data_IF_360061552991
#
_entry.id   IF_360061552991
#
_cell.length_a   1.000
_cell.length_b   1.000
_cell.length_c   1.000
_cell.angle_alpha   90.00
_cell.angle_beta   90.00
_cell.angle_gamma   90.00
#
_symmetry.space_group_name_H-M   'P 1'
#
loop_
_entity.id
_entity.type
_entity.pdbx_description
1 polymer ?
#
# COMPACT_ATOMS: atom_id res chain seq x y z
N UNK A 1 -5.50 -11.30 18.65
CA UNK A 1 -4.43 -11.82 17.77
C UNK A 1 -4.61 -11.30 16.91
N UNK A 2 -4.40 -10.16 16.70
CA UNK A 2 -4.69 -9.39 15.31
C UNK A 2 -4.72 -8.30 15.22
N UNK A 3 -3.83 -7.26 14.11
CA UNK A 3 -4.07 -6.40 13.84
C UNK A 3 -3.17 -5.40 13.47
N UNK A 4 -2.20 -5.27 14.47
CA UNK A 4 -0.85 -4.57 14.69
C UNK A 4 -0.06 -4.49 13.79
N UNK A 5 -0.09 -5.83 13.60
CA UNK A 5 1.25 -6.40 12.46
C UNK A 5 1.19 -6.16 11.24
N UNK A 6 -0.43 -6.43 11.02
CA UNK A 6 -1.09 -5.63 9.39
C UNK A 6 -0.75 -4.62 9.03
N UNK A 7 -1.35 -3.58 9.67
CA UNK A 7 -1.03 -2.36 9.64
C UNK A 7 0.88 -2.33 9.18
N UNK A 8 1.47 -2.72 10.32
CA UNK A 8 3.09 -2.18 9.72
C UNK A 8 2.95 -3.02 8.76
N UNK A 9 3.21 -4.33 8.72
CA UNK A 9 3.75 -4.78 7.09
C UNK A 9 3.42 -4.33 6.07
N UNK A 10 2.01 -3.88 5.95
CA UNK A 10 1.31 -3.29 4.71
C UNK A 10 1.96 -1.84 4.75
N UNK A 11 2.01 -0.93 5.44
CA UNK A 11 2.87 0.32 5.43
C UNK A 11 4.33 0.08 5.43
N UNK A 12 5.00 -0.51 6.00
CA UNK A 12 6.35 -0.98 5.21
C UNK A 12 6.74 -1.15 3.92
N UNK A 13 5.58 -1.97 3.40
CA UNK A 13 5.51 -2.46 2.22
C UNK A 13 5.45 -1.51 1.04
N UNK A 14 4.34 -0.27 1.51
CA UNK A 14 4.27 0.66 1.21
C UNK A 14 4.98 1.60 0.93
N UNK A 15 6.13 1.73 2.11
CA UNK A 15 7.01 2.86 2.62
C UNK A 15 8.44 2.32 1.96
N UNK A 16 8.38 0.71 1.14
CA UNK A 16 9.80 0.67 -0.25
C UNK A 16 9.45 0.69 -1.03
N UNK A 17 8.06 1.53 -1.46
CA UNK A 17 7.64 1.55 -2.97
C UNK A 17 8.14 3.02 -2.91
N UNK A 18 9.35 3.45 -4.35
CA UNK A 18 9.62 4.62 -4.35
C UNK A 18 8.78 5.46 -5.32
N UNK A 19 8.21 6.70 -4.87
CA UNK A 19 7.52 7.60 -5.92
C UNK A 19 5.95 7.46 -4.86
N UNK A 20 5.66 7.03 -3.99
CA UNK A 20 4.48 6.76 -3.08
C UNK A 20 4.90 7.61 -1.88
N UNK A 21 3.26 8.29 -1.31
CA UNK A 21 3.26 8.98 -0.56
C UNK A 21 2.52 8.70 0.56
N UNK A 22 2.64 7.60 1.54
CA UNK A 22 1.36 7.38 2.23
C UNK A 22 0.75 8.36 3.27
N UNK A 23 -0.83 8.25 2.75
CA UNK A 23 -1.51 9.58 3.73
C UNK A 23 -1.84 9.08 5.04
N UNK A 24 -2.25 7.56 4.82
CA UNK A 24 -3.34 7.02 6.33
C UNK A 24 -2.55 5.27 6.07
N UNK A 25 -2.98 4.72 7.35
CA UNK A 25 -2.84 3.55 7.03
C UNK A 25 -3.83 2.79 8.74
N UNK A 26 -4.72 1.79 7.61
CA UNK A 26 -5.69 1.58 8.60
C UNK A 26 -5.51 0.34 8.68
N UNK A 27 -5.90 -0.85 9.49
CA UNK A 27 -6.07 -1.86 9.41
C UNK A 27 -7.16 -2.23 8.63
N UNK A 28 -6.84 -3.24 6.96
CA UNK A 28 -7.75 -3.20 5.98
C UNK A 28 -7.91 -2.34 5.26
N UNK A 29 -7.03 -1.59 4.82
CA UNK A 29 -7.22 -0.42 4.05
C UNK A 29 -5.79 0.98 4.51
N UNK A 30 -5.13 1.06 3.10
CA UNK A 30 -4.25 2.23 3.28
C UNK A 30 -4.74 2.84 2.24
N UNK A 31 -4.58 4.41 2.48
CA UNK A 31 -4.59 5.62 1.78
C UNK A 31 -3.17 6.39 1.42
N UNK A 32 -3.14 5.84 -0.04
CA UNK A 32 -1.49 6.51 -0.33
C UNK A 32 -1.77 7.47 -1.83
N UNK A 33 -0.75 8.49 -1.59
CA UNK A 33 -0.82 8.91 -3.26
C UNK A 33 0.55 8.49 -3.96
N UNK A 34 0.21 8.30 -5.17
CA UNK A 34 1.50 8.04 -6.22
C UNK A 34 1.60 9.28 -6.93
N UNK A 35 3.05 9.47 -6.87
CA UNK A 35 3.45 10.84 -8.10
C UNK A 35 3.13 10.94 -9.40
N UNK A 36 3.12 9.69 -9.84
CA UNK A 36 2.72 9.39 -10.77
C UNK A 36 1.97 7.68 -11.54
N UNK A 37 1.47 7.98 -12.71
CA UNK A 37 0.72 6.82 -13.02
C UNK A 37 1.54 5.49 -13.26
N UNK A 38 2.87 5.69 -13.66
CA UNK A 38 3.98 4.30 -13.69
C UNK A 38 4.20 3.90 -12.04
N UNK A 39 3.67 4.59 -11.25
CA UNK A 39 4.33 4.35 -9.83
C UNK A 39 2.70 3.41 -9.77
N UNK A 40 1.53 4.17 -9.64
CA UNK A 40 0.18 3.31 -9.66
C UNK A 40 0.31 1.62 -10.20
N UNK A 41 0.89 1.39 -11.28
CA UNK A 41 0.86 0.30 -11.92
C UNK A 41 1.62 -0.74 -10.90
N UNK A 42 2.62 -0.27 -10.49
CA UNK A 42 3.75 -0.86 -9.46
C UNK A 42 3.01 -1.45 -8.60
N UNK A 43 2.54 -0.48 -7.61
CA UNK A 43 1.60 -0.38 -6.61
C UNK A 43 0.96 -1.89 -6.45
N UNK A 44 -0.22 -1.54 -7.74
CA UNK A 44 -1.07 -2.31 -8.07
C UNK A 44 -0.22 -3.78 -8.16
N UNK A 45 0.36 -4.68 -9.44
CA UNK A 45 1.11 -5.54 -9.22
C UNK A 45 1.98 -5.82 -7.69
N UNK A 46 2.14 -5.19 -7.02
CA UNK A 46 2.83 -5.57 -5.70
C UNK A 46 1.66 -5.63 -4.70
N UNK A 47 0.41 -5.21 -4.71
CA UNK A 47 -0.84 -5.04 -4.23
C UNK A 47 -1.50 -7.27 -4.61
N UNK A 48 -1.59 -6.87 -6.13
CA UNK A 48 -2.67 -8.32 -6.56
C UNK A 48 -0.95 -9.22 -6.04
N UNK A 49 0.09 -9.37 -5.36
CA UNK A 49 0.86 -10.52 -5.10
C UNK A 49 0.48 -10.82 -3.61
N UNK A 50 0.31 -10.15 -3.00
CA UNK A 50 -0.04 -9.89 -1.34
C UNK A 50 -1.54 -10.03 -1.27
N UNK A 51 -2.30 -10.43 -2.53
CA UNK A 51 -3.72 -10.16 -2.02
C UNK A 51 -4.56 -9.03 -1.82
N UNK A 52 -4.42 -8.02 -2.24
CA UNK A 52 -4.77 -6.59 -1.90
C UNK A 52 -5.51 -6.43 -3.03
N UNK A 53 -6.54 -5.39 -3.36
CA UNK A 53 -7.02 -4.58 -4.38
C UNK A 53 -7.00 -3.39 -4.45
N UNK A 54 -6.74 -2.65 -5.31
CA UNK A 54 -6.32 -1.05 -5.36
C UNK A 54 -7.54 -0.71 -5.57
N UNK A 55 -8.51 0.45 -4.95
CA UNK A 55 -9.59 0.52 -5.06
C UNK A 55 -9.81 2.20 -5.09
N UNK A 56 -10.13 2.73 -6.46
CA UNK A 56 -9.86 4.18 -6.38
C UNK A 56 -10.88 4.85 -6.23
#
# INVERSE_FOLDING_TARGET
>A
MGCEHCVKSVREALEEIKGIKVLDVKIGSAEIEAENDSVLNEIREKLDDVGYDLVR
#
